data_IF_161347829414
#
_entry.id   IF_161347829414
#
_cell.length_a   1.000
_cell.length_b   1.000
_cell.length_c   1.000
_cell.angle_alpha   90.00
_cell.angle_beta   90.00
_cell.angle_gamma   90.00
#
_symmetry.space_group_name_H-M   'P 1'
#
loop_
_entity.id
_entity.type
_entity.pdbx_description
1 polymer ?
#
# COMPACT_ATOMS: atom_id res chain seq x y z
N UNK A 1 20.16 9.23 -25.12
CA UNK A 1 19.38 10.32 -24.99
C UNK A 1 18.82 9.99 -23.69
N UNK A 2 19.17 10.50 -22.76
CA UNK A 2 18.68 10.04 -21.08
C UNK A 2 16.90 11.00 -20.98
N UNK A 3 15.91 10.42 -21.57
CA UNK A 3 14.89 11.33 -21.27
C UNK A 3 14.58 11.77 -19.91
N UNK A 4 15.05 13.21 -18.94
CA UNK A 4 14.44 13.02 -17.68
C UNK A 4 13.04 13.38 -17.97
N UNK A 5 12.68 12.71 -16.75
CA UNK A 5 11.34 12.81 -16.46
C UNK A 5 10.83 14.08 -16.28
N UNK A 6 9.67 14.51 -16.57
CA UNK A 6 9.57 15.71 -16.51
C UNK A 6 9.02 16.42 -15.04
N UNK A 7 9.45 17.29 -14.36
CA UNK A 7 9.70 17.66 -13.25
C UNK A 7 8.21 17.30 -12.21
N UNK A 8 7.03 17.09 -12.81
CA UNK A 8 5.93 17.15 -12.39
C UNK A 8 5.72 15.93 -12.31
N UNK A 9 6.57 14.60 -12.81
CA UNK A 9 6.29 13.08 -12.21
C UNK A 9 7.08 12.95 -11.21
N UNK A 10 8.09 13.57 -10.98
CA UNK A 10 8.41 13.22 -9.47
C UNK A 10 7.84 14.21 -8.17
N UNK A 11 7.22 14.77 -8.82
CA UNK A 11 6.43 15.36 -7.47
C UNK A 11 5.09 14.79 -7.42
N UNK A 12 4.55 14.37 -8.38
CA UNK A 12 3.33 13.40 -8.60
C UNK A 12 3.69 12.35 -7.40
N UNK A 13 4.67 11.59 -8.03
CA UNK A 13 5.55 10.26 -7.18
C UNK A 13 5.06 10.51 -5.11
N UNK A 14 6.10 11.16 -5.41
CA UNK A 14 5.74 11.97 -3.65
C UNK A 14 4.43 12.06 -3.45
N UNK A 15 4.10 12.61 -3.89
CA UNK A 15 2.76 13.11 -3.57
C UNK A 15 1.62 11.80 -3.07
N UNK A 16 1.94 11.04 -4.03
CA UNK A 16 1.27 9.98 -4.62
C UNK A 16 1.66 8.87 -3.13
N UNK A 17 3.11 9.01 -2.63
CA UNK A 17 3.72 7.80 -1.14
C UNK A 17 2.79 8.79 -0.34
N UNK A 18 3.02 10.30 -0.05
CA UNK A 18 2.70 10.73 0.66
C UNK A 18 1.09 10.39 1.05
N UNK A 19 0.42 10.53 0.28
CA UNK A 19 -0.99 10.09 0.30
C UNK A 19 -1.14 9.14 0.55
N UNK A 20 -0.57 7.95 0.28
CA UNK A 20 -0.53 6.45 0.42
C UNK A 20 -0.36 6.03 2.03
N UNK A 21 0.83 6.72 2.31
CA UNK A 21 1.41 6.89 4.05
C UNK A 21 0.20 7.29 4.94
N UNK A 22 -0.29 8.38 4.68
CA UNK A 22 -1.22 9.14 5.79
C UNK A 22 -2.51 8.01 5.82
N UNK A 23 -2.94 7.44 4.35
CA UNK A 23 -4.32 7.00 3.88
C UNK A 23 -3.81 5.37 4.99
N UNK A 24 -2.54 4.85 5.18
CA UNK A 24 -2.27 3.85 5.60
C UNK A 24 -2.43 3.93 7.04
N UNK A 25 -1.64 4.96 7.83
CA UNK A 25 -1.53 5.40 9.11
C UNK A 25 -2.94 5.60 9.84
N UNK A 26 -3.68 5.88 9.07
CA UNK A 26 -5.47 6.50 9.41
C UNK A 26 -6.05 5.18 9.06
N UNK A 27 -5.92 4.14 8.24
CA UNK A 27 -6.77 3.00 8.35
C UNK A 27 -5.83 2.09 9.48
N UNK A 28 -4.80 2.11 9.40
CA UNK A 28 -4.46 1.70 10.71
C UNK A 28 -4.51 2.06 12.13
N UNK A 29 -5.07 3.29 12.10
CA UNK A 29 -5.53 4.08 13.61
C UNK A 29 -6.73 3.35 13.59
N UNK A 30 -7.28 3.72 12.84
CA UNK A 30 -9.24 3.46 13.12
C UNK A 30 -9.35 1.56 13.66
N UNK A 31 -8.07 0.59 12.64
CA UNK A 31 -8.18 -0.92 12.88
C UNK A 31 -7.97 -0.87 14.10
N UNK A 32 -6.63 -0.50 14.85
CA UNK A 32 -5.92 -0.68 16.07
C UNK A 32 -7.04 0.00 17.13
N UNK A 33 -7.24 1.21 17.19
CA UNK A 33 -7.61 2.27 17.93
C UNK A 33 -8.48 2.25 17.97
N UNK A 34 -10.03 1.87 17.04
CA UNK A 34 -11.23 2.21 16.96
C UNK A 34 -11.62 1.01 16.12
N UNK A 35 -11.21 -0.12 16.48
CA UNK A 35 -12.08 -1.13 15.73
C UNK A 35 -13.93 -1.67 15.93
N UNK A 36 -14.56 -0.72 16.63
CA UNK A 36 -15.99 -0.66 17.32
C UNK A 36 -16.85 -0.49 16.26
N UNK A 37 -16.05 1.21 15.64
CA UNK A 37 -16.43 2.30 15.05
C UNK A 37 -16.64 1.10 13.13
N UNK A 38 -15.44 0.40 12.88
CA UNK A 38 -15.59 -0.33 11.67
C UNK A 38 -16.59 -1.27 11.78
N UNK A 39 -16.38 -2.11 12.96
CA UNK A 39 -17.79 -3.03 13.15
C UNK A 39 -19.04 -2.12 12.74
N UNK A 40 -19.46 -1.17 13.09
CA UNK A 40 -20.26 -0.67 12.71
C UNK A 40 -20.64 -0.46 10.89
N UNK A 41 -19.70 -0.17 10.38
CA UNK A 41 -19.69 -0.21 8.91
C UNK A 41 -19.87 -1.72 8.32
N UNK A 42 -19.94 -2.63 9.11
CA UNK A 42 -20.02 -4.04 8.81
C UNK A 42 -18.33 -4.41 8.90
N UNK A 43 -17.27 -3.69 8.42
CA UNK A 43 -16.02 -4.43 8.69
C UNK A 43 -15.50 -5.15 10.33
N UNK A 44 -15.66 -6.47 9.67
CA UNK A 44 -15.44 -7.36 10.60
C UNK A 44 -13.65 -7.40 10.73
N UNK A 45 -13.23 -7.68 11.49
CA UNK A 45 -11.79 -7.87 11.98
C UNK A 45 -10.74 -8.38 10.77
N UNK A 46 -11.38 -9.44 9.78
CA UNK A 46 -10.39 -9.98 8.86
C UNK A 46 -10.46 -9.17 8.13
N UNK A 47 -11.98 -8.66 7.78
CA UNK A 47 -11.71 -7.75 6.20
C UNK A 47 -11.56 -6.47 6.47
N UNK A 48 -10.86 -5.55 7.74
CA UNK A 48 -10.05 -4.51 8.53
C UNK A 48 -8.79 -5.07 8.34
N UNK A 49 -7.98 -6.15 8.83
CA UNK A 49 -6.93 -6.66 8.59
C UNK A 49 -6.80 -6.78 6.42
N UNK A 50 -7.44 -7.80 6.27
CA UNK A 50 -7.30 -7.81 4.53
C UNK A 50 -7.29 -6.01 3.66
N UNK A 51 -7.86 -5.09 3.90
CA UNK A 51 -7.58 -3.65 3.71
C UNK A 51 -5.88 -3.26 4.47
N UNK A 52 -5.86 -3.49 4.76
CA UNK A 52 -4.58 -3.13 5.62
C UNK A 52 -3.69 -3.77 4.92
N UNK A 53 -3.46 -5.18 4.39
CA UNK A 53 -2.72 -5.96 3.74
C UNK A 53 -2.60 -5.38 2.82
N UNK A 54 -3.85 -5.16 1.64
CA UNK A 54 -4.25 -4.66 0.63
C UNK A 54 -3.18 -3.20 0.40
N UNK A 55 -3.53 -2.33 1.30
CA UNK A 55 -2.96 -1.33 1.53
C UNK A 55 -1.60 -1.25 1.63
N UNK A 56 -1.03 -2.19 2.07
CA UNK A 56 0.69 -2.74 1.94
C UNK A 56 1.29 -2.90 1.11
N UNK A 57 0.36 -3.78 -0.20
CA UNK A 57 0.77 -3.59 -0.97
C UNK A 57 0.74 -2.95 -2.27
N UNK A 58 -0.42 -2.17 -2.17
CA UNK A 58 -0.41 -0.65 -2.92
C UNK A 58 1.12 0.20 -2.90
N UNK A 59 1.50 0.16 -1.54
CA UNK A 59 2.35 0.69 -1.08
C UNK A 59 3.92 0.43 -1.98
N UNK A 60 3.89 -1.09 -1.79
CA UNK A 60 4.90 -1.67 -2.29
C UNK A 60 5.19 -1.57 -3.79
N UNK A 61 4.62 -1.65 -4.38
CA UNK A 61 3.86 -1.58 -5.81
C UNK A 61 4.35 -0.49 -6.50
N UNK A 62 3.40 0.94 -5.81
CA UNK A 62 4.15 2.29 -5.89
C UNK A 62 5.31 2.64 -5.14
N UNK A 63 5.97 2.04 -4.49
CA UNK A 63 7.75 1.47 -4.51
C UNK A 63 8.40 1.50 -5.65
N UNK A 64 7.98 0.37 -6.33
CA UNK A 64 8.40 -0.68 -7.00
C UNK A 64 8.26 0.61 -8.50
N UNK A 65 7.03 1.08 -8.80
CA UNK A 65 7.30 1.97 -9.96
C UNK A 65 8.33 3.19 -9.89
N UNK A 66 8.92 3.47 -8.49
CA UNK A 66 9.49 4.74 -8.03
C UNK A 66 11.11 4.78 -8.97
N UNK A 67 11.09 5.31 -10.20
CA UNK A 67 12.72 5.63 -10.64
C UNK A 67 13.65 5.98 -9.69
N UNK A 68 13.79 6.71 -8.97
CA UNK A 68 15.03 7.28 -7.45
C UNK A 68 15.01 6.40 -7.17
N UNK A 69 14.67 5.10 -6.43
CA UNK A 69 15.20 3.59 -5.96
C UNK A 69 16.04 2.64 -6.86
N UNK A 70 16.89 1.98 -5.63
CA UNK A 70 17.86 1.18 -6.46
C UNK A 70 16.99 -0.05 -7.47
N UNK A 71 17.12 -0.89 -8.70
CA UNK A 71 17.00 -1.91 -9.54
C UNK A 71 16.32 -3.41 -8.43
N UNK A 72 17.10 -3.52 -6.99
CA UNK A 72 16.83 -4.64 -6.34
C UNK A 72 15.88 -4.30 -5.74
N UNK A 73 15.66 -3.14 -4.89
CA UNK A 73 14.66 -2.52 -4.04
C UNK A 73 13.16 -2.44 -4.81
N UNK A 74 12.85 -2.13 -6.15
CA UNK A 74 12.34 -2.00 -7.01
C UNK A 74 11.53 -3.36 -7.26
N UNK A 75 12.88 -4.22 -7.60
CA UNK A 75 12.18 -5.91 -7.26
C UNK A 75 11.77 -6.26 -6.30
N UNK A 76 12.55 -6.08 -5.06
CA UNK A 76 12.10 -6.62 -4.05
C UNK A 76 10.49 -6.36 -3.23
N UNK A 77 9.99 -4.73 -3.43
CA UNK A 77 9.15 -4.39 -3.36
C UNK A 77 8.06 -4.63 -4.49
N UNK A 78 8.50 -4.87 -5.63
CA UNK A 78 7.48 -5.79 -6.32
C UNK A 78 7.14 -7.10 -5.75
N UNK A 79 7.97 -7.55 -5.72
CA UNK A 79 7.69 -9.25 -5.04
C UNK A 79 6.98 -9.11 -3.85
N UNK A 80 7.18 -8.51 -2.99
CA UNK A 80 6.88 -8.16 -2.01
C UNK A 80 4.93 -7.53 -1.98
N UNK A 81 4.51 -7.02 -2.90
CA UNK A 81 3.13 -6.71 -3.20
C UNK A 81 2.70 -7.75 -4.01
N UNK A 82 3.38 -8.79 -4.54
CA UNK A 82 2.35 -9.75 -5.40
C UNK A 82 2.25 -10.85 -3.93
N UNK A 83 3.08 -10.91 -3.01
CA UNK A 83 3.17 -11.78 -1.78
C UNK A 83 2.57 -11.37 -0.70
N UNK A 84 2.48 -10.26 0.21
CA UNK A 84 1.29 -9.80 0.53
C UNK A 84 -0.30 -9.73 -0.10
N UNK A 85 -1.01 -9.29 -1.35
CA UNK A 85 -2.01 -9.54 -1.78
C UNK A 85 -2.10 -11.34 -2.27
N UNK A 86 -1.10 -12.29 -2.04
CA UNK A 86 -1.67 -13.62 -1.93
C UNK A 86 -2.52 -13.76 -0.61
N UNK A 87 -1.28 -13.54 0.16
CA UNK A 87 -1.58 -13.77 1.29
C UNK A 87 -2.94 -13.12 1.76
N UNK A 88 -3.67 -11.50 1.62
CA UNK A 88 -4.68 -11.23 1.65
C UNK A 88 -5.69 -12.14 1.03
N UNK A 89 -5.38 -12.84 -0.59
CA UNK A 89 -6.32 -13.13 -1.01
C UNK A 89 -6.32 -14.83 -0.38
N UNK A 90 -5.70 -15.17 0.16
CA UNK A 90 -5.61 -16.55 0.73
C UNK A 90 -6.25 -16.25 2.62
N UNK A 91 -6.23 -15.87 3.05
CA UNK A 91 -7.38 -15.19 4.25
C UNK A 91 -8.64 -15.00 3.61
N UNK A 92 -8.77 -14.22 2.74
CA UNK A 92 -9.93 -13.86 2.12
C UNK A 92 -10.87 -15.07 1.43
N UNK A 93 -10.13 -16.02 1.26
CA UNK A 93 -10.88 -17.60 1.16
C UNK A 93 -11.06 -18.30 2.06
N UNK A 94 -10.16 -17.94 3.04
CA UNK A 94 -10.79 -19.12 4.38
C UNK A 94 -11.70 -18.36 5.47
#
# INVERSE_FOLDING_TARGET
>A
MSEQPPLKWKGLSIALNLAGIFLFLMTAALVFLWPEHLARFGLGPQTSRMLLMQEISALLLLGAFQHNLSRSWQRAALLGSFLVLAEAALIGML
#
